data_IF_836636892015
#
_entry.id   IF_836636892015
#
_cell.length_a   1.000
_cell.length_b   1.000
_cell.length_c   1.000
_cell.angle_alpha   90.00
_cell.angle_beta   90.00
_cell.angle_gamma   90.00
#
_symmetry.space_group_name_H-M   'P 1'
#
loop_
_entity.id
_entity.type
_entity.pdbx_description
1 polymer ?
#
# COMPACT_ATOMS: atom_id res chain seq x y z
N UNK A 1 -14.97 17.15 -12.06
CA UNK A 1 -14.10 17.02 -11.00
C UNK A 1 -13.75 15.04 -11.26
N UNK A 2 -12.34 15.08 -10.82
CA UNK A 2 -12.14 13.25 -11.59
C UNK A 2 -12.32 12.90 -9.93
N UNK A 3 -13.18 12.54 -9.26
CA UNK A 3 -13.01 11.56 -8.18
C UNK A 3 -12.59 10.06 -7.73
N UNK A 4 -11.21 10.26 -6.65
CA UNK A 4 -10.46 8.89 -6.91
C UNK A 4 -10.94 8.18 -5.19
N UNK A 5 -10.95 7.39 -5.39
CA UNK A 5 -11.19 6.01 -4.56
C UNK A 5 -9.84 6.06 -3.81
N UNK A 6 -9.33 6.25 -2.73
CA UNK A 6 -9.20 5.59 -2.02
C UNK A 6 -9.05 5.30 -0.60
N UNK A 7 -8.14 4.65 0.15
CA UNK A 7 -8.02 3.94 1.28
C UNK A 7 -7.98 4.23 2.45
N UNK A 8 -8.60 4.53 3.17
CA UNK A 8 -8.03 5.04 5.35
C UNK A 8 -7.91 4.35 5.37
N UNK A 9 -7.21 5.06 6.74
CA UNK A 9 -6.84 4.13 8.04
C UNK A 9 -7.48 2.83 8.41
N UNK A 10 -8.51 3.02 8.28
CA UNK A 10 -9.58 2.59 8.94
C UNK A 10 -10.21 1.07 7.91
N UNK A 11 -9.16 0.99 6.94
CA UNK A 11 -9.38 -0.10 5.67
C UNK A 11 -10.69 -0.05 4.85
N UNK A 12 -10.95 1.54 4.68
CA UNK A 12 -12.71 1.65 4.07
C UNK A 12 -11.90 2.68 2.99
N UNK A 13 -12.77 2.31 2.04
CA UNK A 13 -12.41 2.94 1.01
C UNK A 13 -12.98 4.43 0.96
N UNK A 14 -12.48 5.23 0.63
CA UNK A 14 -13.10 6.89 0.48
C UNK A 14 -13.12 7.25 -0.57
N UNK A 15 -13.69 8.72 -0.91
CA UNK A 15 -13.71 9.71 -2.20
C UNK A 15 -12.61 10.45 -1.58
N UNK A 16 -11.67 10.73 -2.25
CA UNK A 16 -10.75 12.26 -2.09
C UNK A 16 -10.68 12.49 -3.74
N UNK A 17 -10.24 14.00 -3.58
CA UNK A 17 -9.99 15.21 -4.93
C UNK A 17 -8.73 14.68 -5.36
N UNK A 18 -7.73 14.32 -4.73
CA UNK A 18 -6.37 13.58 -5.27
C UNK A 18 -6.33 12.42 -5.15
N UNK A 19 -5.51 11.77 -6.33
CA UNK A 19 -5.23 10.47 -6.94
C UNK A 19 -4.79 9.40 -5.28
N UNK A 20 -4.04 9.84 -4.63
CA UNK A 20 -3.01 9.80 -3.33
C UNK A 20 -1.56 9.68 -3.96
N UNK A 21 -0.76 9.35 -3.08
CA UNK A 21 1.24 9.52 -3.36
C UNK A 21 1.20 7.86 -3.52
N UNK A 22 0.62 7.53 -2.81
CA UNK A 22 1.34 5.83 -2.62
C UNK A 22 -0.19 4.76 -3.32
N UNK A 23 0.71 3.77 -3.79
CA UNK A 23 -0.09 2.33 -4.13
C UNK A 23 -0.28 1.27 -3.59
N UNK A 24 -1.18 0.70 -3.76
CA UNK A 24 -0.98 -0.53 -2.81
C UNK A 24 -1.98 -1.75 -3.34
N UNK A 25 -1.61 -3.16 -3.43
CA UNK A 25 -2.51 -4.08 -3.99
C UNK A 25 -3.40 -4.83 -2.57
N UNK A 26 -4.64 -4.66 -3.16
CA UNK A 26 -5.98 -4.73 -1.80
C UNK A 26 -5.49 -6.46 -1.70
N UNK A 27 -5.59 -7.58 -2.38
CA UNK A 27 -5.22 -8.77 -1.64
C UNK A 27 -4.31 -9.39 -1.13
N UNK A 28 -3.05 -8.59 -1.52
CA UNK A 28 -1.65 -8.90 -1.08
C UNK A 28 -1.27 -7.64 0.29
N UNK A 29 -2.05 -6.93 0.77
CA UNK A 29 -2.19 -6.13 1.42
C UNK A 29 -1.13 -5.29 1.73
N UNK A 30 0.06 -5.16 0.39
CA UNK A 30 1.19 -4.50 0.29
C UNK A 30 1.08 -2.80 -0.08
N UNK A 31 1.87 -2.45 0.43
CA UNK A 31 1.85 -0.82 -0.12
C UNK A 31 3.56 -0.51 -0.41
N UNK A 32 3.43 0.27 -1.76
CA UNK A 32 4.91 0.71 -2.21
C UNK A 32 4.28 2.11 -3.29
N UNK A 33 5.64 2.61 -3.20
CA UNK A 33 5.44 3.66 -4.39
C UNK A 33 4.99 3.40 -5.95
N UNK A 34 4.43 4.20 -6.49
CA UNK A 34 3.99 4.37 -7.63
C UNK A 34 4.74 3.94 -8.72
N UNK A 35 6.13 3.81 -8.57
CA UNK A 35 7.29 3.57 -9.65
C UNK A 35 7.66 1.99 -9.01
N UNK A 36 7.03 1.27 -7.93
CA UNK A 36 7.51 0.04 -8.37
C UNK A 36 7.29 -1.04 -9.52
N UNK A 37 8.96 -0.98 -9.53
CA UNK A 37 8.90 -2.50 -10.36
C UNK A 37 7.88 -3.86 -10.61
N UNK A 38 7.71 -3.76 -9.24
CA UNK A 38 6.37 -5.20 -8.74
C UNK A 38 5.40 -4.64 -9.55
N UNK A 39 5.21 -3.09 -9.14
CA UNK A 39 3.65 -2.87 -9.32
C UNK A 39 3.39 -2.55 -11.36
N UNK A 40 4.74 -1.92 -11.78
CA UNK A 40 4.62 -1.59 -13.31
C UNK A 40 4.56 -3.26 -13.84
N UNK A 41 5.71 -4.66 -13.23
CA UNK A 41 5.32 -5.56 -13.99
C UNK A 41 3.95 -6.78 -13.55
N UNK A 42 3.03 -6.51 -12.86
CA UNK A 42 1.99 -6.76 -12.13
C UNK A 42 1.16 -5.86 -13.20
N UNK A 43 1.06 -4.14 -13.55
CA UNK A 43 -0.02 -3.85 -14.94
C UNK A 43 0.37 -4.02 -16.10
N UNK A 44 1.62 -4.74 -16.27
CA UNK A 44 2.23 -5.19 -17.89
C UNK A 44 1.46 -6.69 -17.66
N UNK A 45 1.25 -7.47 -16.82
CA UNK A 45 0.84 -8.62 -16.88
C UNK A 45 -0.85 -8.46 -17.08
N UNK A 46 -1.83 -7.31 -16.80
CA UNK A 46 -2.98 -7.46 -17.38
C UNK A 46 -3.75 -7.50 -16.18
N UNK A 47 -3.75 -8.17 -15.02
CA UNK A 47 -4.08 -8.91 -13.69
C UNK A 47 -4.34 -8.15 -12.67
N UNK A 48 -3.98 -6.71 -12.85
CA UNK A 48 -4.04 -5.86 -11.63
C UNK A 48 -4.67 -4.62 -11.32
N UNK A 49 -5.58 -4.39 -12.71
CA UNK A 49 -6.27 -3.28 -12.57
C UNK A 49 -7.31 -3.12 -11.74
N UNK A 50 -7.76 -4.22 -10.92
CA UNK A 50 -9.15 -4.14 -10.09
C UNK A 50 -8.92 -4.43 -8.80
N UNK A 51 -7.57 -4.88 -8.17
CA UNK A 51 -7.03 -4.65 -6.73
C UNK A 51 -6.28 -3.71 -6.55
N UNK A 52 -5.89 -2.91 -7.41
CA UNK A 52 -5.09 -1.37 -7.20
C UNK A 52 -5.58 -0.42 -6.05
N UNK A 53 -4.99 -0.37 -4.98
CA UNK A 53 -5.80 0.86 -4.39
C UNK A 53 -4.62 1.68 -3.88
N UNK A 54 -5.30 2.79 -3.91
CA UNK A 54 -4.24 4.11 -3.48
C UNK A 54 -4.36 4.96 -2.07
N UNK A 55 -3.87 5.03 -1.26
CA UNK A 55 -3.37 5.75 -0.01
C UNK A 55 -2.74 7.28 -0.24
N UNK A 56 -3.22 7.68 0.54
CA UNK A 56 -2.89 9.28 0.64
C UNK A 56 -1.51 9.41 1.27
N UNK A 57 -1.10 8.86 2.63
CA UNK A 57 0.28 8.05 2.64
C UNK A 57 0.87 7.30 3.63
N UNK A 58 1.87 6.88 3.81
CA UNK A 58 2.16 5.60 4.56
C UNK A 58 1.07 5.93 5.37
N UNK A 59 1.34 6.30 6.49
CA UNK A 59 1.04 6.14 7.85
C UNK A 59 -0.47 5.06 7.56
N UNK A 60 -1.65 5.56 6.92
CA UNK A 60 -2.94 5.85 5.96
C UNK A 60 -2.91 4.04 5.81
N UNK A 61 -1.50 3.85 5.28
CA UNK A 61 -1.48 2.42 4.53
C UNK A 61 -0.88 1.34 5.97
N UNK A 62 -0.26 1.71 6.94
CA UNK A 62 0.06 1.06 7.73
C UNK A 62 -0.84 1.21 8.68
N UNK A 63 -1.47 1.55 9.29
CA UNK A 63 -3.05 1.38 10.27
C UNK A 63 -4.00 1.25 9.46
N UNK A 64 -4.30 1.05 8.00
CA UNK A 64 -4.97 0.22 7.26
C UNK A 64 -4.54 -1.45 7.29
N UNK A 65 -3.40 -1.83 7.65
CA UNK A 65 -2.65 -3.18 7.79
C UNK A 65 -2.04 -3.77 7.02
N UNK A 66 -0.96 -2.49 5.93
CA UNK A 66 -0.95 -2.90 5.14
C UNK A 66 0.56 -2.68 5.69
N UNK A 67 1.39 -3.97 4.66
CA UNK A 67 2.83 -4.30 4.99
C UNK A 67 3.29 -3.35 3.93
N UNK A 68 4.67 -2.93 4.14
CA UNK A 68 5.34 -2.08 3.21
C UNK A 68 6.00 -3.26 2.45
N UNK A 69 6.22 -2.91 0.63
CA UNK A 69 7.10 -3.81 0.10
C UNK A 69 8.33 -4.15 -0.18
N UNK A 70 8.43 -5.09 0.13
CA UNK A 70 9.82 -6.07 0.42
C UNK A 70 11.05 -5.04 -0.83
N UNK A 71 10.23 -4.89 -2.26
CA UNK A 71 11.40 -4.59 -3.14
C UNK A 71 11.66 -3.23 -3.35
N UNK A 72 10.74 -2.30 -3.35
CA UNK A 72 10.96 -0.74 -3.03
C UNK A 72 10.84 -0.08 -2.15
N UNK A 73 10.92 -0.38 -0.62
CA UNK A 73 10.65 -0.44 0.55
C UNK A 73 11.15 -1.39 1.35
N UNK A 74 12.52 -2.10 1.06
CA UNK A 74 13.12 -3.09 2.30
C UNK A 74 13.36 -2.68 3.41
N UNK A 75 14.10 -1.37 3.41
CA UNK A 75 14.40 -0.91 4.83
C UNK A 75 13.22 -0.48 5.63
N UNK A 76 12.11 -0.13 5.09
CA UNK A 76 10.73 -0.06 5.91
C UNK A 76 10.07 -1.54 6.39
N UNK A 77 10.42 -2.20 5.08
CA UNK A 77 9.71 -3.51 5.34
C UNK A 77 10.59 -4.43 6.35
N UNK A 78 11.91 -4.24 6.84
CA UNK A 78 12.78 -4.70 7.53
C UNK A 78 12.59 -4.23 9.20
N UNK A 79 12.14 -2.23 9.00
CA UNK A 79 11.76 -2.26 10.31
C UNK A 79 10.30 -2.90 11.10
N UNK A 80 9.65 -2.78 9.45
CA UNK A 80 8.37 -3.44 9.77
C UNK A 80 8.01 -4.99 10.80
N UNK A 81 8.89 -5.64 10.25
CA UNK A 81 9.17 -7.28 10.44
C UNK A 81 9.60 -7.01 12.05
N UNK A 82 10.57 -6.55 12.09
CA UNK A 82 10.99 -6.18 13.21
C UNK A 82 10.28 -5.57 14.63
N UNK A 83 9.68 -4.53 14.45
CA UNK A 83 8.63 -3.99 14.87
C UNK A 83 7.05 -5.43 15.55
N UNK A 84 7.06 -6.41 14.43
CA UNK A 84 6.23 -6.74 15.11
C UNK A 84 6.68 -8.18 15.84
N UNK A 85 7.96 -8.45 14.86
CA UNK A 85 8.15 -9.28 16.24
C UNK A 85 8.75 -8.70 17.62
N UNK A 86 9.11 -7.81 17.88
CA UNK A 86 9.11 -7.21 19.45
C UNK A 86 8.00 -7.43 19.92
N UNK A 87 6.67 -6.69 18.83
CA UNK A 87 5.90 -6.91 19.75
C UNK A 87 4.94 -8.15 20.37
N UNK A 88 5.43 -9.10 19.27
CA UNK A 88 5.28 -10.76 19.33
C UNK A 88 5.69 -11.41 21.24
N UNK A 89 7.20 -10.87 21.40
CA UNK A 89 8.31 -11.20 22.19
C UNK A 89 7.50 -10.57 24.07
N UNK A 90 6.46 -10.18 23.91
CA UNK A 90 5.75 -8.74 25.13
C UNK A 90 4.58 -9.77 25.22
#
# INVERSE_FOLDING_TARGET
>A
MREYTLLGADGRPYRSAEPGTLGGHRRLRIYGRLDCPSALRALARGTYGANRVFFADEQTAIAAGYRPCSVCLRAKYLRWKSDRDQRRSR
#
